data_IF_196403790878
#
_entry.id   IF_196403790878
#
_cell.length_a   1.000
_cell.length_b   1.000
_cell.length_c   1.000
_cell.angle_alpha   90.00
_cell.angle_beta   90.00
_cell.angle_gamma   90.00
#
_symmetry.space_group_name_H-M   'P 1'
#
loop_
_entity.id
_entity.type
_entity.pdbx_description
1 polymer ?
#
# COMPACT_ATOMS: atom_id res chain seq x y z
N UNK A 1 5.71 -15.17 -0.64
CA UNK A 1 5.27 -13.95 0.18
C UNK A 1 5.58 -12.34 -0.80
N UNK A 2 7.31 -12.81 0.11
CA UNK A 2 7.98 -11.63 0.25
C UNK A 2 7.57 -10.77 -1.83
N UNK A 3 7.68 -11.41 -2.56
CA UNK A 3 6.92 -10.94 -3.73
C UNK A 3 5.38 -10.13 -3.79
N UNK A 4 4.84 -11.21 -2.93
CA UNK A 4 3.70 -10.16 -2.87
C UNK A 4 3.54 -9.13 -2.22
N UNK A 5 4.29 -9.13 -1.96
CA UNK A 5 4.44 -7.91 -0.69
C UNK A 5 5.40 -6.38 -1.63
N UNK A 6 6.36 -6.85 -2.42
CA UNK A 6 6.59 -5.91 -3.37
C UNK A 6 5.66 -5.76 -4.03
N UNK A 7 4.64 -6.66 -5.16
CA UNK A 7 3.58 -6.56 -5.57
C UNK A 7 2.97 -5.21 -4.93
N UNK A 8 2.65 -5.39 -4.02
CA UNK A 8 1.70 -4.55 -2.90
C UNK A 8 1.92 -2.56 -2.99
N UNK A 9 3.69 -2.62 -3.13
CA UNK A 9 3.97 -1.20 -3.04
C UNK A 9 3.75 -0.61 -4.55
N UNK A 10 3.04 -1.32 -5.27
CA UNK A 10 2.59 -0.61 -6.67
C UNK A 10 1.16 0.49 -6.59
N UNK A 11 0.42 -0.15 -5.22
CA UNK A 11 -1.11 0.70 -4.95
C UNK A 11 -0.76 1.99 -4.09
N UNK A 12 0.52 1.86 -3.42
CA UNK A 12 0.45 3.02 -2.24
C UNK A 12 0.56 4.41 -2.82
N UNK A 13 -0.82 5.27 -1.89
CA UNK A 13 -1.07 6.59 -2.15
C UNK A 13 -2.08 6.35 -3.13
N UNK A 14 -2.33 5.34 -3.90
CA UNK A 14 -3.62 5.20 -4.99
C UNK A 14 -4.50 4.10 -4.39
N UNK A 15 -4.95 3.45 -3.58
CA UNK A 15 -5.74 2.81 -3.10
C UNK A 15 -6.89 3.18 -2.57
N UNK A 16 -6.82 4.16 -1.54
CA UNK A 16 -7.62 4.67 -0.70
C UNK A 16 -8.88 4.77 -1.02
N UNK A 17 -9.91 4.75 -0.27
CA UNK A 17 -9.95 3.99 1.26
C UNK A 17 -9.10 2.55 1.63
N UNK A 18 -9.07 1.66 0.63
CA UNK A 18 -8.82 0.44 0.31
C UNK A 18 -7.32 0.11 0.62
N UNK A 19 -6.53 -0.59 1.22
CA UNK A 19 -5.39 -1.08 1.71
C UNK A 19 -5.08 -1.20 0.08
N UNK A 20 -3.35 -1.24 0.32
CA UNK A 20 -2.49 -1.67 -1.20
C UNK A 20 -1.82 -3.16 -0.63
N UNK A 21 -2.89 -4.23 -1.03
CA UNK A 21 -3.14 -5.77 -0.92
C UNK A 21 -1.89 -6.11 -2.58
N UNK A 22 -1.13 -6.80 -2.06
CA UNK A 22 -0.38 -7.96 -2.98
C UNK A 22 -1.02 -9.36 -3.28
N UNK A 23 -1.39 -10.01 -4.23
CA UNK A 23 -1.68 -11.29 -4.35
C UNK A 23 -0.62 -12.17 -5.49
N UNK A 24 -0.33 -13.30 -5.39
CA UNK A 24 0.72 -14.26 -5.84
C UNK A 24 0.07 -15.87 -5.90
N UNK A 25 -0.24 -16.13 -7.18
CA UNK A 25 -0.80 -17.39 -7.44
C UNK A 25 0.34 -18.32 -7.67
N UNK A 26 0.44 -19.55 -7.22
CA UNK A 26 1.81 -20.21 -7.56
C UNK A 26 1.05 -21.92 -7.51
N UNK A 27 1.35 -22.66 -8.49
CA UNK A 27 1.05 -24.15 -9.17
C UNK A 27 2.24 -24.40 -9.93
N UNK A 28 2.91 -25.57 -9.28
CA UNK A 28 4.18 -26.58 -9.66
C UNK A 28 5.62 -25.48 -9.71
N UNK A 29 5.78 -24.77 -8.57
CA UNK A 29 6.98 -23.44 -8.49
C UNK A 29 6.83 -22.57 -9.62
N UNK A 30 5.74 -22.52 -10.32
CA UNK A 30 5.71 -21.09 -11.39
C UNK A 30 4.07 -20.50 -11.37
N UNK A 31 4.63 -18.68 -11.55
CA UNK A 31 3.36 -18.25 -10.96
C UNK A 31 2.95 -18.37 -12.34
N UNK A 32 1.70 -18.82 -11.70
CA UNK A 32 -0.02 -18.50 -12.63
C UNK A 32 -0.19 -17.34 -12.89
N UNK A 33 -0.19 -16.51 -11.35
CA UNK A 33 -1.44 -15.43 -11.52
C UNK A 33 -0.50 -14.13 -10.70
N UNK A 34 -0.86 -13.05 -10.58
CA UNK A 34 0.05 -12.17 -9.82
C UNK A 34 -1.19 -10.57 -10.01
N UNK A 35 -1.23 -10.35 -8.88
CA UNK A 35 -2.17 -9.10 -8.57
C UNK A 35 -2.05 -8.06 -7.95
N UNK A 36 -2.67 -6.67 -7.40
CA UNK A 36 -2.56 -5.91 -6.48
C UNK A 36 -3.75 -5.22 -6.49
N UNK A 37 -4.15 -4.73 -5.31
CA UNK A 37 -4.97 -3.35 -5.44
C UNK A 37 -4.89 -2.25 -6.33
N UNK A 38 -5.64 -2.50 -7.34
CA UNK A 38 -5.68 -1.14 -8.38
C UNK A 38 -6.45 0.14 -7.94
N UNK A 39 -6.13 1.05 -8.89
CA UNK A 39 -6.23 2.33 -8.21
C UNK A 39 -8.08 2.80 -8.08
N UNK A 40 -8.34 3.58 -7.09
CA UNK A 40 -9.97 3.53 -6.74
C UNK A 40 -9.74 2.45 -5.55
N UNK A 41 -9.40 1.34 -5.06
CA UNK A 41 -9.37 0.66 -4.24
C UNK A 41 -10.23 -0.78 -4.93
N UNK A 42 -10.55 -0.77 -5.98
CA UNK A 42 -11.25 -2.19 -6.92
C UNK A 42 -10.59 -2.13 -8.22
N UNK A 43 -10.46 -3.21 -8.77
CA UNK A 43 -10.58 -4.93 -8.08
C UNK A 43 -9.15 -4.70 -7.02
N UNK A 44 -9.51 -5.72 -6.15
CA UNK A 44 -8.70 -6.39 -5.19
C UNK A 44 -7.65 -7.29 -5.66
N UNK A 45 -6.61 -7.00 -4.84
CA UNK A 45 -4.87 -8.34 -5.47
C UNK A 45 -5.58 -9.31 -6.33
N UNK A 46 -6.56 -10.23 -5.03
CA UNK A 46 -7.39 -11.80 -5.45
C UNK A 46 -7.89 -11.58 -6.43
N UNK A 47 -8.71 -10.93 -6.46
CA UNK A 47 -9.64 -11.02 -7.63
C UNK A 47 -8.98 -10.94 -9.16
N UNK A 48 -7.97 -9.63 -8.98
CA UNK A 48 -7.42 -9.94 -10.13
C UNK A 48 -6.03 -10.70 -10.80
N UNK A 49 -5.61 -11.12 -9.60
CA UNK A 49 -4.50 -12.45 -9.42
C UNK A 49 -5.20 -13.65 -9.85
N UNK A 50 -6.63 -14.15 -9.72
CA UNK A 50 -7.48 -14.75 -9.91
C UNK A 50 -7.80 -15.07 -11.58
N UNK A 51 -8.35 -14.14 -11.94
CA UNK A 51 -8.81 -13.90 -13.09
C UNK A 51 -7.56 -13.88 -14.07
N UNK A 52 -6.68 -13.35 -13.99
CA UNK A 52 -4.97 -13.41 -14.66
C UNK A 52 -4.54 -15.08 -14.31
N UNK A 53 -5.11 -16.23 -13.50
CA UNK A 53 -4.40 -17.01 -13.56
C UNK A 53 -5.52 -18.31 -14.26
N UNK A 54 -6.75 -17.96 -14.12
CA UNK A 54 -7.96 -18.75 -14.59
C UNK A 54 -8.02 -19.80 -13.97
N UNK A 55 -7.97 -21.13 -13.95
CA UNK A 55 -7.88 -22.23 -12.73
C UNK A 55 -6.66 -22.05 -12.09
N UNK A 56 -7.44 -22.24 -10.98
CA UNK A 56 -6.33 -22.33 -9.41
C UNK A 56 -6.30 -23.35 -8.66
N UNK A 57 -7.06 -24.72 -9.23
CA UNK A 57 -7.01 -25.83 -8.41
C UNK A 57 -5.69 -25.94 -8.31
N UNK A 58 -5.16 -26.62 -6.98
CA UNK A 58 -3.54 -27.63 -6.69
C UNK A 58 -2.85 -26.09 -6.65
N UNK A 59 -3.16 -25.51 -6.79
CA UNK A 59 -2.26 -23.52 -6.07
C UNK A 59 -2.36 -23.44 -4.93
N UNK A 60 -1.09 -22.60 -4.96
CA UNK A 60 -1.44 -22.20 -3.49
C UNK A 60 -1.98 -20.18 -3.84
N UNK A 61 -2.33 -19.63 -3.09
CA UNK A 61 -2.57 -18.22 -3.39
C UNK A 61 -2.16 -17.48 -1.75
N UNK A 62 -1.15 -16.90 -2.06
CA UNK A 62 -0.04 -15.57 -1.24
C UNK A 62 -0.58 -14.38 -1.17
N UNK A 63 -1.52 -14.09 -0.18
CA UNK A 63 -2.14 -12.66 0.07
C UNK A 63 -1.71 -11.72 0.98
N UNK A 64 -0.98 -10.56 0.85
CA UNK A 64 -0.74 -9.77 2.10
C UNK A 64 -1.92 -9.26 2.92
N UNK A 65 -2.79 -9.22 2.89
CA UNK A 65 -3.48 -9.01 3.96
C UNK A 65 -4.66 -10.16 3.47
N UNK A 66 -5.62 -10.41 4.94
CA UNK A 66 -6.76 -11.21 4.76
C UNK A 66 -7.36 -11.02 3.75
N UNK A 67 -7.85 -11.80 2.98
CA UNK A 67 -9.38 -11.75 2.41
C UNK A 67 -10.40 -10.38 2.52
N UNK A 68 -10.80 -10.29 1.83
CA UNK A 68 -12.27 -9.62 2.81
C UNK A 68 -13.58 -10.76 2.58
N UNK A 69 -14.27 -10.14 3.96
CA UNK A 69 -15.32 -11.28 3.86
C UNK A 69 -16.50 -10.44 3.89
N UNK A 70 -16.62 -9.20 4.34
CA UNK A 70 -18.03 -8.54 3.84
C UNK A 70 -18.83 -8.32 2.42
N UNK A 71 -19.91 -7.94 2.61
CA UNK A 71 -20.64 -8.32 1.32
C UNK A 71 -20.64 -6.70 1.09
N UNK A 72 -19.82 -6.53 -0.37
CA UNK A 72 -20.26 -4.77 -0.88
C UNK A 72 -20.55 -4.59 -2.33
N UNK A 73 -21.66 -3.29 -2.33
CA UNK A 73 -22.31 -2.95 -3.15
C UNK A 73 -21.29 -3.42 -4.85
N UNK A 74 -20.01 -3.00 -4.21
CA UNK A 74 -18.98 -2.66 -5.51
C UNK A 74 -18.40 -4.26 -5.75
N UNK A 75 -18.87 -5.51 -5.40
CA UNK A 75 -18.79 -6.44 -6.08
C UNK A 75 -18.58 -7.59 -4.90
N UNK A 76 -18.20 -8.57 -5.19
CA UNK A 76 -17.80 -10.00 -4.10
C UNK A 76 -17.16 -9.94 -3.51
N UNK A 77 -17.04 -10.60 -1.78
CA UNK A 77 -15.84 -10.78 -1.26
C UNK A 77 -14.88 -11.60 -1.53
N UNK A 78 -13.59 -11.13 -1.59
CA UNK A 78 -12.44 -11.49 -2.22
C UNK A 78 -12.22 -13.44 -1.13
N UNK A 79 -12.80 -13.93 0.16
CA UNK A 79 -12.99 -15.11 0.68
C UNK A 79 -13.78 -15.59 -0.35
N UNK A 80 -14.75 -15.23 -0.76
CA UNK A 80 -15.52 -15.59 -1.37
C UNK A 80 -15.31 -16.50 -2.88
N UNK A 81 -14.60 -15.39 -3.41
CA UNK A 81 -13.93 -15.53 -4.67
C UNK A 81 -13.65 -16.70 -4.55
N UNK A 82 -12.29 -17.14 -3.59
CA UNK A 82 -11.29 -17.45 -2.99
C UNK A 82 -11.82 -19.06 -3.38
N UNK A 83 -12.58 -19.13 -2.56
CA UNK A 83 -13.38 -20.09 -1.89
C UNK A 83 -14.20 -21.07 -3.46
N UNK A 84 -14.70 -20.28 -4.34
CA UNK A 84 -15.20 -20.62 -5.46
C UNK A 84 -14.26 -21.40 -6.19
N UNK A 85 -13.36 -20.37 -6.70
CA UNK A 85 -11.83 -20.36 -7.31
C UNK A 85 -10.76 -22.17 -6.84
N UNK A 86 -11.35 -22.59 -5.38
CA UNK A 86 -10.59 -23.57 -4.85
C UNK A 86 -8.94 -24.23 -5.23
N UNK A 87 -8.11 -23.13 -4.47
CA UNK A 87 -7.18 -23.42 -4.13
C UNK A 87 -6.80 -24.56 -3.13
N UNK A 88 -5.54 -25.35 -3.27
CA UNK A 88 -5.41 -25.94 -2.33
C UNK A 88 -4.85 -25.21 -0.61
N UNK A 89 -4.38 -23.83 -0.89
CA UNK A 89 -3.55 -23.21 0.18
C UNK A 89 -3.88 -22.10 -0.06
N UNK A 90 -4.33 -21.24 1.27
CA UNK A 90 -3.91 -19.85 1.11
C UNK A 90 -3.00 -19.63 2.22
N UNK A 91 -2.13 -18.66 1.77
CA UNK A 91 -0.74 -17.82 3.02
C UNK A 91 -1.29 -16.09 2.79
N UNK A 92 -1.38 -16.43 3.86
CA UNK A 92 -1.57 -14.56 4.27
C UNK A 92 -1.09 -14.13 5.38
N UNK A 93 -0.32 -12.84 5.21
CA UNK A 93 0.64 -12.54 5.78
C UNK A 93 0.28 -11.62 7.07
N UNK A 94 -0.92 -10.84 6.81
CA UNK A 94 -1.37 -10.20 7.97
C UNK A 94 -2.83 -10.62 8.10
N UNK A 95 -3.84 -10.67 9.33
CA UNK A 95 -5.16 -10.16 9.62
C UNK A 95 -5.15 -8.90 9.49
N UNK A 96 -6.59 -9.11 8.62
CA UNK A 96 -7.50 -7.53 8.53
C UNK A 96 -7.78 -6.62 10.46
N UNK A 97 -7.15 -5.75 10.53
CA UNK A 97 -8.11 -5.44 11.62
C UNK A 97 -9.42 -4.62 11.70
N UNK A 98 -9.72 -4.68 10.22
CA UNK A 98 -11.08 -4.20 9.78
C UNK A 98 -12.20 -5.07 10.86
N UNK A 99 -13.08 -4.47 11.44
CA UNK A 99 -14.19 -5.32 12.17
C UNK A 99 -14.86 -5.85 11.44
N UNK A 100 -15.26 -5.30 9.96
CA UNK A 100 -15.97 -6.38 8.94
C UNK A 100 -15.03 -7.41 8.32
N UNK A 101 -14.29 -7.72 8.61
CA UNK A 101 -13.35 -9.14 8.05
C UNK A 101 -12.60 -9.48 8.89
N UNK A 102 -12.02 -9.03 9.78
CA UNK A 102 -11.26 -9.76 11.12
C UNK A 102 -11.27 -11.27 11.77
N UNK A 103 -10.70 -11.91 11.14
CA UNK A 103 -10.55 -13.45 11.50
C UNK A 103 -11.77 -14.09 10.12
N UNK A 104 -12.97 -13.33 9.87
CA UNK A 104 -13.87 -13.70 9.37
C UNK A 104 -13.42 -14.29 8.06
N UNK A 105 -12.70 -13.87 7.05
CA UNK A 105 -11.77 -14.36 5.82
C UNK A 105 -11.49 -15.78 6.31
N UNK A 106 -10.72 -15.72 6.85
CA UNK A 106 -9.88 -16.91 7.52
C UNK A 106 -10.84 -18.04 7.46
N UNK A 107 -11.78 -17.88 8.34
CA UNK A 107 -12.24 -19.12 8.81
C UNK A 107 -13.68 -19.48 7.75
N UNK A 108 -13.82 -18.78 6.57
CA UNK A 108 -14.69 -18.96 5.77
C UNK A 108 -13.97 -19.78 4.51
N UNK A 109 -12.81 -19.32 4.63
CA UNK A 109 -11.99 -20.07 3.69
C UNK A 109 -11.44 -21.63 4.10
N UNK A 110 -11.00 -21.65 5.38
CA UNK A 110 -11.31 -23.00 6.34
C UNK A 110 -12.09 -23.87 6.62
N UNK A 111 -13.90 -22.86 6.11
CA UNK A 111 -14.65 -23.69 6.19
C UNK A 111 -15.26 -24.42 5.07
N UNK A 112 -14.50 -23.40 3.80
CA UNK A 112 -14.42 -24.15 2.53
C UNK A 112 -13.62 -25.59 2.03
N UNK A 113 -13.14 -25.82 3.33
CA UNK A 113 -11.85 -26.87 3.41
C UNK A 113 -10.39 -26.82 2.66
N UNK A 114 -10.11 -25.25 2.55
CA UNK A 114 -8.64 -25.13 2.44
C UNK A 114 -7.91 -24.78 3.19
N UNK A 115 -6.79 -24.97 3.13
CA UNK A 115 -5.29 -24.91 3.59
C UNK A 115 -5.24 -23.28 4.36
N UNK A 116 -5.44 -22.69 5.78
CA UNK A 116 -4.62 -21.73 5.84
C UNK A 116 -3.75 -21.62 6.88
N UNK A 117 -2.46 -20.60 6.22
CA UNK A 117 -1.36 -20.34 7.01
C UNK A 117 -1.49 -19.00 7.18
N UNK A 118 -1.36 -18.45 8.65
CA UNK A 118 -1.07 -16.88 8.46
C UNK A 118 0.34 -16.67 9.22
N UNK A 119 0.41 -15.20 9.20
CA UNK A 119 1.36 -14.81 9.91
C UNK A 119 3.14 -14.88 8.74
N UNK A 120 3.13 -15.50 7.89
CA UNK A 120 4.37 -15.08 6.74
C UNK A 120 4.76 -13.79 6.31
N UNK A 121 6.21 -13.60 6.75
CA UNK A 121 6.60 -12.13 6.41
C UNK A 121 5.41 -10.67 6.91
N UNK A 122 5.08 -11.15 8.16
CA UNK A 122 4.17 -9.79 8.56
C UNK A 122 4.47 -9.15 8.72
N UNK A 123 5.55 -8.74 9.49
CA UNK A 123 6.17 -7.32 9.52
C UNK A 123 6.90 -6.80 8.55
N UNK A 124 7.15 -6.82 7.48
CA UNK A 124 6.91 -6.81 5.91
C UNK A 124 6.01 -6.27 5.55
N UNK A 125 4.70 -6.87 4.97
CA UNK A 125 3.53 -7.20 4.90
C UNK A 125 2.77 -5.66 5.65
N UNK A 126 3.15 -5.36 6.77
CA UNK A 126 2.78 -4.51 7.79
C UNK A 126 3.75 -2.92 7.73
N UNK A 127 4.55 -3.17 7.28
CA UNK A 127 5.64 -1.87 6.70
C UNK A 127 5.10 -1.70 5.19
N UNK A 128 4.51 -2.19 4.27
CA UNK A 128 4.16 -1.85 2.73
C UNK A 128 2.89 -1.24 3.08
N UNK A 129 2.06 -1.71 4.09
CA UNK A 129 0.51 -1.36 4.42
C UNK A 129 0.33 -0.36 5.71
N UNK A 130 1.29 0.00 5.84
CA UNK A 130 1.61 0.94 6.97
C UNK A 130 0.65 2.46 7.21
N UNK A 131 0.02 2.86 6.24
CA UNK A 131 -0.87 3.55 6.09
C UNK A 131 -2.22 3.65 6.48
N UNK A 132 -2.51 2.33 6.04
CA UNK A 132 -4.17 1.82 5.86
C UNK A 132 -4.25 1.27 7.70
N UNK A 133 -2.94 0.41 7.80
CA UNK A 133 -3.06 -0.21 8.94
C UNK A 133 -3.08 0.99 10.04
N UNK A 134 -1.97 2.03 10.33
CA UNK A 134 -2.12 2.96 10.99
C UNK A 134 -3.49 3.47 11.62
N UNK A 135 -4.44 4.02 10.48
CA UNK A 135 -5.55 4.12 10.33
C UNK A 135 -6.53 3.56 10.64
N UNK A 136 -6.64 2.21 10.40
CA UNK A 136 -7.67 1.28 11.43
C UNK A 136 -7.47 1.04 12.52
N UNK A 137 -5.86 1.12 12.85
CA UNK A 137 -5.92 0.70 14.65
C UNK A 137 -5.55 1.64 15.39
N UNK A 138 -4.99 2.66 14.51
CA UNK A 138 -5.07 4.24 15.88
C UNK A 138 -5.93 5.46 15.34
N UNK A 139 -6.79 5.31 14.09
CA UNK A 139 -7.79 6.33 14.10
C UNK A 139 -6.99 7.82 13.31
N UNK A 140 -5.52 7.72 12.77
CA UNK A 140 -4.88 8.71 12.85
C UNK A 140 -3.99 8.50 11.18
N UNK A 141 -3.18 9.04 10.47
CA UNK A 141 -2.92 8.90 9.34
C UNK A 141 -1.51 8.39 10.14
N UNK A 142 -0.61 7.30 9.19
CA UNK A 142 0.64 7.31 9.23
C UNK A 142 0.85 8.50 8.41
N UNK A 143 2.38 9.10 9.23
CA UNK A 143 3.37 10.13 8.62
C UNK A 143 4.43 9.46 8.68
N UNK A 144 4.84 10.16 7.47
CA UNK A 144 6.27 10.34 6.90
C UNK A 144 7.58 11.24 7.29
N UNK A 145 8.47 11.81 8.04
CA UNK A 145 8.78 13.23 8.02
C UNK A 145 10.08 13.10 7.51
N UNK A 146 10.22 13.83 6.05
CA UNK A 146 11.06 13.86 5.51
C UNK A 146 12.03 15.29 5.81
N UNK A 147 13.22 15.24 5.85
CA UNK A 147 14.70 16.33 6.10
C UNK A 147 15.27 15.76 5.14
N UNK A 148 16.15 17.10 4.33
CA UNK A 148 17.39 17.50 4.14
C UNK A 148 18.36 18.33 5.15
N UNK A 149 19.39 17.72 5.41
CA UNK A 149 20.28 18.29 6.05
C UNK A 149 21.72 17.97 5.56
N UNK A 150 22.83 19.14 5.87
CA UNK A 150 23.80 18.93 6.22
C UNK A 150 24.22 18.04 7.28
N UNK A 151 25.99 17.59 6.94
CA UNK A 151 26.07 16.58 7.44
C UNK A 151 26.25 16.99 9.26
N UNK A 152 26.38 18.42 9.54
CA UNK A 152 26.41 19.11 10.81
C UNK A 152 25.03 19.11 10.83
N UNK A 153 23.98 18.87 10.54
CA UNK A 153 22.62 18.74 10.58
C UNK A 153 21.49 19.87 10.18
N UNK A 154 22.45 21.25 9.59
CA UNK A 154 21.78 22.32 8.87
C UNK A 154 20.84 22.61 7.73
N UNK A 155 19.45 22.46 7.95
CA UNK A 155 19.18 22.64 6.79
C UNK A 155 19.11 24.19 5.78
N UNK A 156 19.82 25.00 6.31
CA UNK A 156 19.77 26.17 5.47
C UNK A 156 21.34 27.06 6.60
N UNK A 157 21.78 27.97 5.40
CA UNK A 157 22.36 28.72 5.96
C UNK A 157 22.01 29.93 6.61
N UNK A 158 22.74 30.63 7.66
CA UNK A 158 22.13 31.71 8.46
C UNK A 158 21.39 33.13 7.77
N UNK A 159 21.76 32.75 6.76
CA UNK A 159 21.41 33.98 5.21
C UNK A 159 19.74 33.55 4.82
N UNK A 160 19.67 32.25 5.34
CA UNK A 160 18.45 31.26 4.71
C UNK A 160 18.64 30.63 3.20
N UNK A 161 19.80 30.66 2.75
CA UNK A 161 20.01 30.16 1.66
C UNK A 161 20.01 28.60 1.62
N UNK A 162 19.36 27.52 1.52
CA UNK A 162 19.12 26.47 1.13
C UNK A 162 19.42 25.72 -0.08
N UNK A 163 19.44 26.43 -1.25
CA UNK A 163 19.50 25.31 -2.21
C UNK A 163 20.42 24.37 -2.36
N UNK A 164 19.71 23.22 -2.72
CA UNK A 164 20.77 22.02 -3.13
C UNK A 164 22.02 21.32 -2.27
N UNK A 165 21.73 21.48 -1.10
CA UNK A 165 22.05 20.95 0.24
C UNK A 165 22.39 18.80 -0.37
N UNK A 166 21.12 18.67 -0.94
CA UNK A 166 21.15 17.49 -1.47
C UNK A 166 21.42 17.50 -2.98
N UNK A 167 22.20 16.28 -3.47
CA UNK A 167 21.87 16.40 -4.72
C UNK A 167 20.70 15.56 -5.81
N UNK A 168 20.81 15.28 -6.29
CA UNK A 168 19.50 15.33 -7.84
C UNK A 168 19.05 13.62 -7.19
N UNK A 169 20.03 12.42 -6.89
CA UNK A 169 19.32 11.32 -6.27
C UNK A 169 18.31 11.44 -5.38
N UNK A 170 18.78 12.14 -4.16
CA UNK A 170 17.86 12.22 -3.06
C UNK A 170 16.89 13.41 -3.18
N UNK A 171 16.66 13.75 -4.36
CA UNK A 171 15.27 14.62 -4.91
C UNK A 171 14.90 13.97 -5.16
N UNK A 172 15.15 12.81 -6.63
CA UNK A 172 14.27 12.15 -7.01
C UNK A 172 13.75 10.89 -5.99
N UNK A 173 14.35 10.36 -5.56
CA UNK A 173 13.98 9.63 -4.03
C UNK A 173 12.58 10.85 -2.98
N UNK A 174 12.83 11.80 -3.21
CA UNK A 174 11.75 12.55 -2.15
C UNK A 174 10.74 12.69 -3.16
N UNK A 175 10.67 12.85 -4.58
CA UNK A 175 9.58 12.41 -5.21
C UNK A 175 9.27 11.45 -5.50
N UNK A 176 9.69 10.15 -5.66
CA UNK A 176 9.25 8.65 -5.29
C UNK A 176 8.37 8.63 -3.81
N UNK A 177 8.78 9.30 -2.55
CA UNK A 177 8.31 9.05 -1.35
C UNK A 177 6.78 10.01 -1.36
N UNK A 178 6.49 11.30 -2.17
CA UNK A 178 5.35 11.91 -2.85
C UNK A 178 4.58 11.24 -3.22
N UNK A 179 5.00 9.92 -4.35
CA UNK A 179 3.83 9.60 -5.07
C UNK A 179 3.43 8.17 -4.51
N UNK A 180 4.05 7.96 -3.30
CA UNK A 180 3.72 7.24 -2.34
C UNK A 180 2.71 7.48 -0.88
N UNK A 181 2.25 8.81 -1.00
CA UNK A 181 1.41 9.09 0.08
C UNK A 181 0.38 9.99 -0.91
N UNK A 182 -0.67 10.17 0.15
CA UNK A 182 -2.60 10.48 -0.51
C UNK A 182 -2.28 12.13 -0.31
N UNK A 183 -1.15 12.59 0.61
CA UNK A 183 -0.71 14.02 0.74
C UNK A 183 0.44 14.65 1.45
N UNK A 184 0.67 15.28 1.20
CA UNK A 184 1.95 16.33 1.21
C UNK A 184 1.84 17.74 2.16
N UNK A 185 2.56 17.73 3.00
CA UNK A 185 2.07 18.97 4.13
C UNK A 185 3.57 19.87 4.35
N UNK A 186 3.54 20.91 4.67
CA UNK A 186 4.38 22.09 4.61
C UNK A 186 3.87 23.17 5.36
N UNK A 187 5.06 23.66 6.27
CA UNK A 187 4.44 24.99 6.85
C UNK A 187 4.39 26.18 6.18
N UNK A 188 3.97 26.98 6.65
CA UNK A 188 3.33 28.75 6.01
C UNK A 188 5.42 29.15 5.56
N UNK A 189 6.02 29.32 6.66
CA UNK A 189 7.39 29.53 6.07
C UNK A 189 7.78 29.15 5.12
N UNK A 190 7.98 27.60 4.84
CA UNK A 190 8.14 26.73 3.37
C UNK A 190 7.71 26.67 2.33
N UNK A 191 6.36 27.37 2.41
CA UNK A 191 5.96 28.24 1.27
C UNK A 191 5.79 29.36 0.54
N UNK A 192 6.29 30.21 1.75
CA UNK A 192 6.43 31.59 1.58
C UNK A 192 8.30 31.86 1.05
N UNK A 193 9.00 31.11 1.64
CA UNK A 193 10.74 31.02 1.24
C UNK A 193 11.03 30.52 -0.19
N UNK A 194 9.81 28.94 0.05
CA UNK A 194 10.79 28.44 -1.29
C UNK A 194 9.97 28.44 -2.70
N UNK A 195 8.33 28.31 -2.41
CA UNK A 195 7.55 28.86 -3.27
C UNK A 195 7.61 27.75 -3.94
N UNK A 196 7.44 26.16 -3.21
CA UNK A 196 7.42 24.61 -4.25
C UNK A 196 6.03 24.34 -4.30
N UNK A 197 6.22 23.70 -5.58
CA UNK A 197 5.25 23.07 -6.46
C UNK A 197 4.46 21.81 -5.82
N UNK A 198 5.58 21.43 -5.24
CA UNK A 198 4.79 20.27 -3.80
C UNK A 198 4.35 18.88 -4.69
N UNK A 199 4.76 18.84 -6.18
CA UNK A 199 4.22 17.56 -7.18
C UNK A 199 5.10 16.45 -7.20
N UNK A 200 4.62 15.75 -8.03
CA UNK A 200 5.58 14.65 -8.34
C UNK A 200 6.04 14.96 -9.73
N UNK A 201 7.41 15.02 -10.25
CA UNK A 201 8.08 15.04 -11.19
C UNK A 201 8.87 14.08 -11.83
N UNK A 202 8.39 12.59 -11.74
CA UNK A 202 9.22 11.67 -12.38
C UNK A 202 8.66 11.15 -13.19
N UNK A 203 9.48 10.64 -14.51
CA UNK A 203 8.97 10.01 -15.87
C UNK A 203 8.19 9.35 -15.02
N UNK A 204 6.61 9.44 -15.71
CA UNK A 204 5.38 8.41 -15.57
C UNK A 204 4.99 8.30 -14.46
N UNK A 205 5.28 9.27 -13.38
CA UNK A 205 4.50 9.08 -12.29
C UNK A 205 4.02 10.77 -11.86
N UNK A 206 3.87 11.63 -12.96
CA UNK A 206 3.35 12.50 -12.55
C UNK A 206 1.94 12.78 -12.05
N UNK A 207 0.52 11.82 -12.82
CA UNK A 207 0.00 11.91 -12.32
C UNK A 207 -0.26 11.34 -10.69
N UNK A 208 0.67 10.46 -9.97
CA UNK A 208 0.64 10.40 -8.36
C UNK A 208 1.04 12.21 -7.35
N UNK A 209 1.01 12.44 -7.93
CA UNK A 209 1.21 14.29 -7.57
C UNK A 209 -0.02 13.61 -5.85
N UNK A 210 0.51 13.94 -4.90
CA UNK A 210 -0.66 14.20 -3.21
C UNK A 210 -1.80 15.28 -3.52
N UNK A 211 -2.38 15.03 -2.50
CA UNK A 211 -2.93 16.43 -2.42
C UNK A 211 -2.37 17.34 -1.17
N UNK A 212 -1.73 18.47 -1.91
CA UNK A 212 -1.19 19.73 -0.67
C UNK A 212 -1.71 20.11 0.06
N UNK A 213 -1.12 20.06 1.21
CA UNK A 213 -1.72 20.68 2.85
C UNK A 213 -0.66 21.98 3.33
N UNK A 214 -0.61 22.67 3.78
CA UNK A 214 -0.10 23.72 4.04
C UNK A 214 -0.33 24.09 5.49
N UNK A 215 0.40 24.14 6.98
CA UNK A 215 0.13 24.33 8.31
C UNK A 215 0.23 25.99 8.34
N UNK A 216 -1.17 26.79 8.54
CA UNK A 216 -0.68 27.83 8.62
C UNK A 216 -1.59 28.09 10.10
N UNK A 217 -1.51 28.66 11.23
CA UNK A 217 -2.28 29.92 12.24
C UNK A 217 -3.34 30.16 11.30
N UNK A 218 -5.13 30.19 11.42
CA UNK A 218 -5.79 30.44 10.88
C UNK A 218 -5.49 32.03 10.97
N UNK A 219 -6.47 32.82 9.60
CA UNK A 219 -6.86 34.02 10.16
C UNK A 219 -7.87 33.65 10.93
#
# INVERSE_FOLDING_TARGET
MAAAVALAGRGRGRTTPNPNVGCVIVRDQRVIGRGWTQPGGRPHAEAYAIAAAGDITGATLYATLEPCAHVSPRGPACADLIAAARPDRVVIAVRDPDPRTDGQGIERLRAAGIAVTTGIEEQAARGAMAGFLTRRTKGRPHVTLKLAVSLDGRIALPDGSSRWITGPAARAHAHLERARHEMILVGRGTLEADQPRLDVRLPGLEERSPRRAVFGHGA
#
